data_IF_375602205307
#
_entry.id   IF_375602205307
#
_cell.length_a   1.000
_cell.length_b   1.000
_cell.length_c   1.000
_cell.angle_alpha   90.00
_cell.angle_beta   90.00
_cell.angle_gamma   90.00
#
_symmetry.space_group_name_H-M   'P 1'
#
loop_
_entity.id
_entity.type
_entity.pdbx_description
1 polymer ?
#
# COMPACT_ATOMS: atom_id res chain seq x y z
N UNK A 1 -9.01 -1.59 11.82
CA UNK A 1 -10.66 -1.62 11.68
C UNK A 1 -11.60 -2.97 12.23
N UNK A 2 -11.43 -4.06 12.57
CA UNK A 2 -12.14 -4.78 12.93
C UNK A 2 -13.06 -4.61 14.00
N UNK A 3 -12.80 -3.74 15.13
CA UNK A 3 -13.16 -3.52 16.20
C UNK A 3 -14.24 -2.46 15.70
N UNK A 4 -14.42 -1.93 14.77
CA UNK A 4 -15.49 -0.77 14.62
C UNK A 4 -17.07 -1.91 13.85
N UNK A 5 -16.49 -2.87 12.84
CA UNK A 5 -17.37 -3.47 12.18
C UNK A 5 -18.00 -4.38 13.01
N UNK A 6 -16.97 -4.97 14.36
CA UNK A 6 -18.18 -5.62 15.33
C UNK A 6 -18.87 -4.80 16.26
N UNK A 7 -18.45 -3.87 16.53
CA UNK A 7 -19.77 -3.14 17.37
C UNK A 7 -21.00 -2.39 16.38
N UNK A 8 -20.15 -2.39 15.27
CA UNK A 8 -21.48 -2.06 13.98
C UNK A 8 -22.51 -3.26 14.02
N UNK A 9 -21.85 -4.16 13.45
CA UNK A 9 -22.94 -6.00 13.32
C UNK A 9 -23.61 -6.18 14.75
N UNK A 10 -23.11 -5.55 15.88
CA UNK A 10 -23.99 -5.82 17.08
C UNK A 10 -24.61 -4.88 17.16
N UNK A 11 -24.51 -3.51 17.39
CA UNK A 11 -25.44 -2.31 17.51
C UNK A 11 -26.25 -1.96 16.71
N UNK A 12 -26.05 -1.86 15.23
CA UNK A 12 -26.94 -1.12 14.27
C UNK A 12 -27.63 -2.22 13.52
N UNK A 13 -28.96 -1.73 13.98
CA UNK A 13 -29.92 -2.49 13.22
C UNK A 13 -30.89 -1.46 12.35
N UNK A 14 -30.54 -1.16 11.47
CA UNK A 14 -31.03 -0.88 9.61
C UNK A 14 -32.25 -0.93 9.38
N UNK A 15 -33.35 0.13 9.58
CA UNK A 15 -35.15 0.16 9.19
C UNK A 15 -34.29 0.34 7.88
N UNK A 16 -34.18 1.27 7.28
CA UNK A 16 -33.68 1.91 5.90
C UNK A 16 -33.07 0.93 4.91
N UNK A 17 -33.72 0.97 3.73
CA UNK A 17 -32.29 0.59 2.86
C UNK A 17 -31.21 0.66 2.57
N UNK A 18 -30.95 2.03 2.87
CA UNK A 18 -29.16 2.17 2.58
C UNK A 18 -28.68 1.52 4.02
N UNK A 19 -29.67 1.44 5.33
CA UNK A 19 -28.14 0.93 6.14
C UNK A 19 -28.45 -0.55 6.18
N UNK A 20 -29.43 -0.94 5.55
CA UNK A 20 -29.33 -2.38 5.48
C UNK A 20 -28.45 -3.34 4.20
N UNK A 21 -28.38 -1.98 3.26
CA UNK A 21 -26.89 -2.34 2.07
C UNK A 21 -25.75 -2.17 2.65
N UNK A 22 -25.41 -0.76 3.64
CA UNK A 22 -24.57 -1.05 4.84
C UNK A 22 -24.09 -1.88 5.67
N UNK A 23 -25.28 -2.36 6.18
CA UNK A 23 -25.05 -3.58 6.80
C UNK A 23 -24.29 -4.94 6.26
N UNK A 24 -24.88 -5.26 5.29
CA UNK A 24 -24.17 -6.14 4.44
C UNK A 24 -22.99 -6.25 4.23
N UNK A 25 -22.83 -4.64 3.30
CA UNK A 25 -21.18 -4.47 2.95
C UNK A 25 -20.31 -4.56 4.89
N UNK A 26 -20.55 -4.79 5.53
CA UNK A 26 -19.82 -4.60 6.89
C UNK A 26 -19.89 -6.54 7.37
N UNK A 27 -21.14 -6.89 7.16
CA UNK A 27 -20.97 -8.55 7.29
C UNK A 27 -20.76 -9.33 6.88
N UNK A 28 -20.24 -8.99 5.34
CA UNK A 28 -19.53 -9.72 4.38
C UNK A 28 -17.90 -9.14 4.49
N UNK A 29 -17.70 -8.09 4.73
CA UNK A 29 -16.77 -7.98 5.37
C UNK A 29 -15.76 -9.11 6.31
N UNK A 30 -17.16 -8.85 7.36
CA UNK A 30 -16.43 -9.92 8.39
C UNK A 30 -15.99 -11.12 8.21
N UNK A 31 -15.87 -11.19 6.90
CA UNK A 31 -15.48 -13.22 5.81
C UNK A 31 -14.14 -12.74 5.64
N UNK A 32 -13.43 -11.63 5.53
CA UNK A 32 -12.17 -10.99 5.19
C UNK A 32 -11.22 -11.11 6.78
N UNK A 33 -12.26 -10.70 7.85
CA UNK A 33 -11.61 -10.94 9.02
C UNK A 33 -11.57 -12.50 9.66
N UNK A 34 -12.30 -13.06 9.54
CA UNK A 34 -12.75 -14.28 9.94
C UNK A 34 -11.98 -15.55 9.09
N UNK A 35 -11.80 -14.83 7.75
CA UNK A 35 -11.14 -15.85 6.42
C UNK A 35 -12.48 -17.24 6.78
N UNK A 36 -11.68 -18.40 6.67
CA UNK A 36 -12.53 -19.28 6.86
C UNK A 36 -12.50 -20.28 7.94
N UNK A 37 -12.66 -19.62 8.93
CA UNK A 37 -12.32 -19.79 10.51
C UNK A 37 -13.82 -19.69 10.60
N UNK A 38 -14.34 -20.68 11.72
CA UNK A 38 -16.41 -20.94 12.02
C UNK A 38 -15.98 -20.73 13.08
N UNK A 39 -16.40 -19.30 13.85
CA UNK A 39 -16.20 -19.82 15.29
C UNK A 39 -17.57 -20.12 15.85
N UNK A 40 -17.07 -21.42 16.86
CA UNK A 40 -18.50 -21.49 17.52
C UNK A 40 -19.29 -20.80 18.51
N UNK A 41 -18.68 -19.85 19.26
CA UNK A 41 -19.68 -18.52 19.81
C UNK A 41 -18.89 -16.96 19.64
N UNK A 42 -19.61 -16.42 20.43
CA UNK A 42 -19.33 -14.58 20.56
C UNK A 42 -17.56 -14.72 20.89
N UNK A 43 -17.04 -15.21 21.95
CA UNK A 43 -15.90 -15.17 22.52
C UNK A 43 -15.02 -15.71 21.70
N UNK A 44 -15.11 -16.88 20.63
CA UNK A 44 -14.23 -17.07 19.70
C UNK A 44 -14.33 -16.06 18.68
N UNK A 45 -15.18 -15.50 18.16
CA UNK A 45 -15.08 -14.36 17.55
C UNK A 45 -14.61 -13.04 17.71
N UNK A 46 -14.55 -12.70 19.46
CA UNK A 46 -13.62 -11.41 20.03
C UNK A 46 -12.14 -11.86 19.77
N UNK A 47 -11.59 -12.78 19.95
CA UNK A 47 -10.56 -13.48 20.23
C UNK A 47 -10.10 -13.02 18.78
N UNK A 48 -10.93 -13.77 17.27
CA UNK A 48 -10.38 -13.45 16.32
C UNK A 48 -10.38 -12.00 16.11
N UNK A 49 -11.09 -11.48 16.11
CA UNK A 49 -11.14 -9.81 16.11
C UNK A 49 -9.90 -9.47 16.54
N UNK A 50 -9.27 -9.17 17.88
CA UNK A 50 -8.32 -9.15 18.69
C UNK A 50 -6.78 -9.57 17.96
N UNK A 51 -6.82 -10.61 17.66
CA UNK A 51 -5.90 -11.41 16.80
C UNK A 51 -5.51 -10.45 15.34
N UNK A 52 -6.62 -10.11 14.77
CA UNK A 52 -6.40 -9.70 13.61
C UNK A 52 -6.17 -7.68 13.88
N UNK A 53 -6.22 -7.38 14.95
CA UNK A 53 -6.07 -6.04 15.16
C UNK A 53 -4.09 -5.66 15.55
N UNK A 54 -4.06 -6.78 16.30
CA UNK A 54 -2.93 -7.45 16.70
C UNK A 54 -1.79 -7.35 15.36
N UNK A 55 -2.26 -8.08 14.00
CA UNK A 55 -1.32 -8.09 13.19
C UNK A 55 -1.76 -7.00 12.10
N UNK A 56 -2.79 -6.34 12.25
CA UNK A 56 -2.91 -4.94 11.56
C UNK A 56 -1.72 -3.95 11.79
N UNK A 57 -1.58 -3.92 13.16
CA UNK A 57 -0.72 -3.03 14.01
C UNK A 57 0.97 -3.52 13.72
N UNK A 58 0.91 -4.66 13.91
CA UNK A 58 2.60 -5.63 12.96
C UNK A 58 2.71 -5.06 11.79
N UNK A 59 1.97 -4.75 10.97
CA UNK A 59 1.97 -4.74 9.41
C UNK A 59 2.09 -3.04 9.29
N UNK A 60 1.19 -2.48 10.17
CA UNK A 60 1.69 -0.75 9.91
C UNK A 60 3.23 -0.18 10.44
N UNK A 61 3.39 -0.96 11.50
CA UNK A 61 4.72 -0.91 11.74
C UNK A 61 6.04 -1.36 11.10
N UNK A 62 5.58 -2.53 10.47
CA UNK A 62 6.65 -2.82 9.19
C UNK A 62 6.52 -2.11 7.71
N UNK A 63 5.59 -1.68 7.38
CA UNK A 63 5.33 -0.66 6.71
C UNK A 63 6.32 0.67 7.25
N UNK A 64 5.64 1.07 8.31
CA UNK A 64 6.53 2.79 8.38
C UNK A 64 7.89 2.30 9.06
N UNK A 65 8.46 1.65 9.13
CA UNK A 65 10.10 1.07 9.11
C UNK A 65 10.72 1.37 7.69
N UNK A 66 9.58 0.09 7.23
CA UNK A 66 10.24 0.27 5.44
C UNK A 66 10.18 1.76 4.97
N UNK A 67 9.00 2.59 5.18
CA UNK A 67 9.17 3.84 4.78
C UNK A 67 10.17 4.89 5.52
N UNK A 68 10.62 4.78 6.65
CA UNK A 68 11.81 5.55 7.15
C UNK A 68 12.93 5.11 6.57
N UNK A 69 13.36 3.61 6.25
CA UNK A 69 14.37 3.18 5.32
C UNK A 69 14.61 3.29 4.15
N UNK A 70 13.13 3.93 3.20
CA UNK A 70 13.08 4.03 1.99
C UNK A 70 14.03 5.10 1.39
N UNK A 71 15.16 5.19 0.69
CA UNK A 71 15.45 6.21 0.23
C UNK A 71 14.79 6.71 -1.30
N UNK A 72 13.73 7.81 -1.34
CA UNK A 72 13.35 7.47 -2.69
C UNK A 72 14.52 8.17 -3.61
N UNK A 73 14.60 7.33 -4.88
CA UNK A 73 15.17 7.37 -6.22
C UNK A 73 16.02 8.54 -6.62
N UNK A 74 14.96 9.60 -6.18
CA UNK A 74 14.96 11.04 -6.99
C UNK A 74 15.34 11.76 -5.89
N UNK A 75 15.38 11.40 -4.81
CA UNK A 75 15.99 12.40 -3.52
C UNK A 75 17.23 12.27 -2.99
N UNK A 76 18.20 11.80 -3.84
CA UNK A 76 19.73 11.80 -3.35
C UNK A 76 20.19 12.82 -4.41
N UNK A 77 20.75 14.35 -3.69
CA UNK A 77 21.44 14.87 -4.25
C UNK A 77 22.78 14.75 -4.44
N UNK A 78 24.00 13.35 -3.73
CA UNK A 78 24.81 12.85 -4.30
C UNK A 78 25.08 12.43 -5.46
N UNK A 79 26.18 13.29 -6.67
CA UNK A 79 26.22 13.02 -7.80
C UNK A 79 26.50 11.24 -7.57
N UNK A 80 26.02 10.43 -8.79
CA UNK A 80 26.24 9.47 -8.94
C UNK A 80 28.17 9.28 -9.31
N UNK A 81 29.02 8.85 -8.16
CA UNK A 81 30.57 8.51 -8.00
C UNK A 81 30.34 7.20 -8.95
N UNK A 82 30.46 7.04 -10.27
CA UNK A 82 30.79 5.85 -11.04
C UNK A 82 31.82 5.63 -10.25
N UNK A 83 32.33 4.38 -9.30
CA UNK A 83 33.59 3.77 -8.38
C UNK A 83 34.82 4.44 -9.48
N UNK A 84 35.23 4.99 -8.71
CA UNK A 84 37.13 5.22 -9.24
C UNK A 84 37.87 4.02 -9.46
N UNK A 85 37.47 3.17 -10.07
CA UNK A 85 38.24 2.21 -10.65
C UNK A 85 37.95 2.11 -11.69
N UNK A 86 38.93 2.52 -12.84
CA UNK A 86 39.10 2.58 -14.33
C UNK A 86 38.65 1.48 -15.04
N UNK A 87 36.89 0.40 -14.55
CA UNK A 87 36.95 -0.37 -15.34
C UNK A 87 35.48 -0.17 -15.79
N UNK A 88 34.85 -0.33 -17.08
CA UNK A 88 33.74 0.28 -17.56
C UNK A 88 32.41 -0.41 -17.46
N UNK A 89 32.60 -0.68 -16.34
CA UNK A 89 30.82 -0.62 -15.66
C UNK A 89 29.81 0.69 -16.14
N UNK A 90 29.79 0.51 -17.53
CA UNK A 90 28.50 1.93 -17.92
C UNK A 90 27.51 1.30 -17.23
N UNK A 91 27.28 1.87 -16.31
CA UNK A 91 25.77 1.73 -15.36
C UNK A 91 24.75 2.51 -16.09
N UNK A 92 23.61 1.78 -16.30
CA UNK A 92 23.02 2.84 -17.39
C UNK A 92 22.29 4.18 -16.31
N UNK A 93 22.52 5.13 -17.04
CA UNK A 93 22.04 6.56 -16.40
C UNK A 93 20.78 6.67 -17.29
N UNK A 94 19.58 5.97 -16.00
CA UNK A 94 18.13 6.05 -16.59
C UNK A 94 18.00 8.48 -16.66
N UNK A 95 19.24 8.91 -15.98
CA UNK A 95 18.16 10.50 -15.78
C UNK A 95 18.75 10.97 -17.27
N UNK A 96 19.92 11.00 -17.39
CA UNK A 96 20.55 10.94 -18.69
C UNK A 96 19.60 10.24 -19.77
N UNK A 97 19.85 8.82 -20.07
CA UNK A 97 18.76 8.66 -20.41
C UNK A 97 17.54 9.46 -21.38
N UNK A 98 16.45 10.06 -20.12
CA UNK A 98 15.40 10.54 -19.98
C UNK A 98 15.61 11.81 -20.80
N UNK A 99 16.45 13.11 -20.49
CA UNK A 99 17.53 14.00 -21.07
C UNK A 99 17.44 14.10 -22.57
N UNK A 100 18.24 12.87 -22.87
CA UNK A 100 18.49 12.50 -24.47
C UNK A 100 17.71 12.66 -25.05
N UNK A 101 16.70 11.28 -24.65
CA UNK A 101 14.75 11.31 -25.42
C UNK A 101 14.35 12.25 -25.58
N UNK A 102 14.27 13.40 -24.59
CA UNK A 102 13.72 14.73 -24.24
C UNK A 102 14.49 15.51 -25.30
N UNK A 103 15.28 15.55 -25.35
CA UNK A 103 16.46 16.48 -26.23
C UNK A 103 15.64 15.87 -27.89
N UNK A 104 16.17 14.90 -28.11
CA UNK A 104 15.75 14.35 -29.50
C UNK A 104 14.46 14.42 -30.34
N UNK A 105 13.35 14.14 -29.32
CA UNK A 105 12.01 14.79 -29.33
C UNK A 105 11.63 16.29 -29.98
N UNK A 106 12.24 17.12 -29.26
CA UNK A 106 12.75 18.61 -29.63
C UNK A 106 12.86 19.25 -30.80
N UNK A 107 14.34 18.38 -30.65
CA UNK A 107 15.10 18.76 -32.03
C UNK A 107 14.29 17.80 -33.39
N UNK A 108 13.72 16.77 -33.41
CA UNK A 108 12.78 16.10 -34.08
C UNK A 108 11.72 17.38 -35.04
N UNK A 109 11.31 17.69 -33.38
CA UNK A 109 9.56 18.67 -34.09
C UNK A 109 10.18 19.45 -34.30
N UNK A 110 11.46 20.69 -34.34
CA UNK A 110 12.14 21.74 -34.80
C UNK A 110 12.41 21.09 -36.48
N UNK A 111 12.90 20.27 -36.78
CA UNK A 111 13.48 19.95 -38.08
C UNK A 111 11.68 19.90 -39.05
N UNK A 112 10.66 19.69 -37.93
CA UNK A 112 9.12 19.51 -39.24
C UNK A 112 8.45 20.25 -39.51
N UNK A 113 9.16 21.98 -39.25
CA UNK A 113 8.48 23.06 -38.67
C UNK A 113 9.19 24.07 -40.12
#
# INVERSE_FOLDING_TARGET
MAQFVYEQLCTFIPEKDKGKTIYFILYDYKKYIIGDKNPANCTDFALLLQESRQQEIEEDIAISQALETYIPLQANNYAHMDGDNNEKEKTYDCHQHVIEFLKEEKDEKKKKN
#
